data_IF_326586283414
#
_entry.id   IF_326586283414
#
_cell.length_a   1.000
_cell.length_b   1.000
_cell.length_c   1.000
_cell.angle_alpha   90.00
_cell.angle_beta   90.00
_cell.angle_gamma   90.00
#
_symmetry.space_group_name_H-M   'P 1'
#
loop_
_entity.id
_entity.type
_entity.pdbx_description
1 polymer ?
#
# COMPACT_ATOMS: atom_id res chain seq x y z
N UNK A 1 -9.91 11.24 7.55
CA UNK A 1 -10.44 10.57 6.91
C UNK A 1 -9.83 9.62 5.95
N UNK A 2 -10.25 8.64 6.09
CA UNK A 2 -10.24 7.26 5.40
C UNK A 2 -10.24 7.39 4.22
N UNK A 3 -9.67 7.03 3.21
CA UNK A 3 -10.15 6.95 2.01
C UNK A 3 -9.76 5.29 1.78
N UNK A 4 -10.91 4.63 0.64
CA UNK A 4 -10.42 3.27 0.16
C UNK A 4 -10.54 3.27 -1.31
N UNK A 5 -9.22 2.66 -1.88
CA UNK A 5 -9.22 2.39 -3.21
C UNK A 5 -8.87 0.57 -3.56
N UNK A 6 -9.88 -0.12 -4.01
CA UNK A 6 -10.14 -0.88 -4.38
C UNK A 6 -9.36 -0.85 -5.93
N UNK A 7 -8.02 -1.52 -6.01
CA UNK A 7 -7.03 -2.03 -7.26
C UNK A 7 -7.17 -3.37 -7.68
N UNK A 8 -7.87 -3.50 -8.72
CA UNK A 8 -7.45 -5.07 -9.35
C UNK A 8 -6.60 -5.24 -10.73
N UNK A 9 -5.35 -6.23 -9.99
CA UNK A 9 -4.16 -6.42 -10.90
C UNK A 9 -3.78 -7.62 -10.76
N UNK A 10 -4.08 -8.25 -11.75
CA UNK A 10 -3.86 -9.90 -12.70
C UNK A 10 -4.13 -10.57 -11.88
N UNK A 11 -5.85 -11.08 -11.80
CA UNK A 11 -6.49 -12.07 -11.05
C UNK A 11 -5.99 -12.10 -9.64
N UNK A 12 -5.61 -10.77 -8.57
CA UNK A 12 -5.80 -10.90 -7.53
C UNK A 12 -6.48 -9.74 -7.33
N UNK A 13 -7.67 -9.10 -6.58
CA UNK A 13 -8.15 -8.48 -6.11
C UNK A 13 -7.02 -7.50 -4.85
N UNK A 14 -6.99 -6.46 -5.15
CA UNK A 14 -5.62 -5.88 -4.12
C UNK A 14 -6.25 -4.94 -3.71
N UNK A 15 -6.91 -4.66 -2.71
CA UNK A 15 -7.34 -3.50 -1.84
C UNK A 15 -6.26 -2.49 -1.00
N UNK A 16 -6.76 -1.51 -1.37
CA UNK A 16 -5.37 -0.54 -0.51
C UNK A 16 -6.32 0.44 0.10
N UNK A 17 -6.50 0.69 1.52
CA UNK A 17 -6.92 1.24 2.36
C UNK A 17 -5.81 2.63 2.46
N UNK A 18 -6.07 3.53 2.12
CA UNK A 18 -5.11 4.82 2.14
C UNK A 18 -5.69 5.76 3.51
N UNK A 19 -5.17 6.10 4.54
CA UNK A 19 -5.53 7.14 5.72
C UNK A 19 -4.46 8.19 5.24
N UNK A 20 -5.24 9.55 5.47
CA UNK A 20 -4.33 10.18 5.39
C UNK A 20 -4.49 11.40 6.86
N UNK A 21 -3.49 11.29 7.45
CA UNK A 21 -3.49 11.63 9.05
C UNK A 21 -2.21 13.09 9.36
N UNK A 22 -2.84 13.87 9.96
CA UNK A 22 -2.15 14.75 10.37
C UNK A 22 -1.94 15.48 11.68
N UNK A 23 -0.47 14.90 11.91
CA UNK A 23 0.41 14.66 13.58
C UNK A 23 -0.11 15.95 14.55
N UNK A 24 -0.77 16.23 15.23
CA UNK A 24 -0.87 17.12 16.54
C UNK A 24 0.59 17.91 16.35
N UNK A 25 0.36 19.01 16.77
CA UNK A 25 1.15 20.28 16.47
C UNK A 25 1.55 20.52 15.10
N UNK A 26 0.79 20.19 14.00
CA UNK A 26 0.63 20.33 12.94
C UNK A 26 -0.51 21.50 12.46
N UNK A 27 -0.53 22.47 12.42
CA UNK A 27 -1.52 23.54 11.92
C UNK A 27 -1.74 23.46 10.26
N UNK A 28 -3.01 22.26 10.62
CA UNK A 28 -3.96 21.99 9.43
C UNK A 28 -4.20 22.71 8.47
N UNK A 29 -3.38 23.42 7.05
CA UNK A 29 -4.10 24.05 5.99
C UNK A 29 -5.25 22.95 5.01
N UNK A 30 -6.07 23.31 5.25
CA UNK A 30 -7.34 22.48 4.57
C UNK A 30 -6.62 21.91 3.06
N UNK A 31 -6.69 20.73 2.58
CA UNK A 31 -6.26 20.17 1.22
C UNK A 31 -7.04 20.90 0.54
N UNK A 32 -6.74 21.91 -0.44
CA UNK A 32 -7.51 21.98 -1.78
C UNK A 32 -7.91 20.91 -2.39
N UNK A 33 -8.83 20.71 -2.79
CA UNK A 33 -9.70 19.43 -3.91
C UNK A 33 -9.16 19.95 -5.11
N UNK A 34 -7.96 19.47 -5.70
CA UNK A 34 -7.69 19.65 -6.77
C UNK A 34 -5.93 20.47 -6.82
N UNK A 35 -5.54 19.12 -7.18
CA UNK A 35 -4.40 18.90 -8.30
C UNK A 35 -3.90 17.35 -8.88
N UNK A 36 -3.69 17.46 -10.20
CA UNK A 36 -3.31 15.73 -10.52
C UNK A 36 -2.51 15.07 -9.97
N UNK A 37 -2.47 13.58 -9.63
CA UNK A 37 -1.52 12.89 -10.00
C UNK A 37 -0.63 13.15 -10.73
N UNK A 38 0.79 14.16 -10.45
CA UNK A 38 1.78 13.83 -11.43
C UNK A 38 2.33 12.31 -11.40
N UNK A 39 2.20 12.28 -12.92
CA UNK A 39 2.79 11.41 -13.67
C UNK A 39 4.15 11.21 -13.10
N UNK A 40 4.55 11.16 -11.99
CA UNK A 40 6.13 10.69 -11.84
C UNK A 40 6.00 9.38 -13.03
N UNK A 41 6.88 9.72 -13.72
CA UNK A 41 7.47 8.61 -14.30
C UNK A 41 9.18 8.37 -13.74
N UNK A 42 9.00 7.87 -13.14
CA UNK A 42 10.27 7.75 -12.31
C UNK A 42 9.75 6.80 -11.34
N UNK A 43 8.90 5.83 -11.41
CA UNK A 43 8.91 4.19 -10.59
C UNK A 43 9.25 2.89 -10.88
N UNK A 44 9.02 3.40 -12.51
CA UNK A 44 9.26 1.91 -13.36
C UNK A 44 10.83 2.01 -13.72
N UNK A 45 11.73 2.58 -13.60
CA UNK A 45 13.30 2.95 -14.42
C UNK A 45 14.82 2.55 -13.36
N UNK A 46 14.14 2.57 -11.90
CA UNK A 46 15.16 2.62 -10.62
C UNK A 46 16.00 0.92 -10.90
N UNK A 47 17.06 0.98 -10.98
CA UNK A 47 18.13 0.18 -11.95
C UNK A 47 17.70 -1.08 -10.36
N UNK A 48 17.76 -0.94 -9.22
CA UNK A 48 17.92 -1.87 -8.76
C UNK A 48 16.18 -3.38 -8.28
N UNK A 49 15.44 -2.38 -9.24
CA UNK A 49 14.08 -3.15 -9.04
C UNK A 49 13.72 -3.55 -10.55
N UNK A 50 14.61 -3.66 -11.49
CA UNK A 50 14.50 -3.64 -13.14
C UNK A 50 15.03 -5.54 -12.87
N UNK A 51 16.00 -6.36 -11.82
CA UNK A 51 15.60 -7.21 -11.59
C UNK A 51 14.90 -7.73 -11.26
N UNK A 52 14.21 -7.50 -10.49
CA UNK A 52 12.76 -8.39 -9.54
C UNK A 52 11.42 -8.62 -10.67
N UNK A 53 11.25 -7.65 -12.05
CA UNK A 53 10.42 -8.05 -12.52
C UNK A 53 10.29 -9.07 -13.48
N UNK A 54 11.12 -10.12 -13.56
CA UNK A 54 11.04 -11.53 -14.44
C UNK A 54 10.82 -11.37 -15.73
N UNK A 55 10.78 -12.79 -16.04
CA UNK A 55 11.52 -12.56 -17.20
C UNK A 55 10.14 -12.92 -18.50
N UNK A 56 10.23 -12.09 -19.79
CA UNK A 56 8.65 -12.13 -20.69
C UNK A 56 9.10 -12.03 -22.20
N UNK A 57 9.51 -14.06 -21.97
CA UNK A 57 9.71 -13.95 -23.22
C UNK A 57 8.41 -14.88 -24.24
N UNK A 58 9.31 -15.27 -25.01
CA UNK A 58 8.44 -16.10 -25.73
C UNK A 58 7.27 -17.42 -25.20
N UNK A 59 7.94 -17.99 -24.47
CA UNK A 59 7.80 -18.89 -23.91
C UNK A 59 6.17 -18.54 -22.85
N UNK A 60 6.56 -17.35 -22.06
CA UNK A 60 5.82 -16.80 -21.23
C UNK A 60 4.57 -16.17 -22.05
N UNK A 61 4.38 -15.45 -23.46
CA UNK A 61 3.59 -15.14 -24.60
C UNK A 61 2.52 -15.95 -24.70
N UNK A 62 3.41 -17.37 -25.03
CA UNK A 62 2.77 -18.62 -25.57
C UNK A 62 1.71 -19.13 -24.48
N UNK A 63 2.49 -19.19 -23.16
CA UNK A 63 1.65 -20.21 -21.97
C UNK A 63 0.99 -19.25 -20.74
N UNK A 64 1.61 -18.23 -20.72
CA UNK A 64 1.38 -17.25 -19.44
C UNK A 64 0.81 -16.19 -19.41
N UNK A 65 0.98 -15.47 -20.63
CA UNK A 65 0.10 -14.24 -20.93
C UNK A 65 -1.06 -13.96 -20.69
N UNK A 66 -1.91 -13.53 -19.93
CA UNK A 66 -1.53 -12.03 -19.73
C UNK A 66 -0.84 -12.02 -18.03
N UNK A 67 -0.97 -12.88 -17.63
CA UNK A 67 -0.35 -13.20 -16.29
C UNK A 67 1.47 -12.99 -15.89
N UNK A 68 1.68 -12.39 -14.58
CA UNK A 68 3.18 -11.80 -14.26
C UNK A 68 3.69 -13.09 -14.49
N UNK A 69 5.05 -13.12 -15.40
CA UNK A 69 6.62 -14.24 -14.98
C UNK A 69 6.62 -14.88 -13.93
N UNK A 70 6.92 -16.04 -14.11
CA UNK A 70 7.11 -16.82 -12.74
C UNK A 70 8.45 -16.33 -11.34
N UNK A 71 9.03 -16.31 -12.29
CA UNK A 71 10.17 -15.04 -11.62
C UNK A 71 9.86 -14.26 -11.18
N UNK A 72 8.52 -13.17 -11.24
CA UNK A 72 8.77 -12.14 -10.30
C UNK A 72 8.44 -11.92 -9.62
N UNK A 73 9.25 -11.41 -8.68
CA UNK A 73 9.65 -10.95 -7.47
C UNK A 73 8.46 -9.48 -6.89
N UNK A 74 8.41 -9.55 -6.01
CA UNK A 74 6.94 -8.30 -5.42
C UNK A 74 7.97 -7.30 -4.79
N UNK A 75 9.52 -7.45 -4.83
CA UNK A 75 10.23 -6.51 -4.43
C UNK A 75 10.04 -5.36 -5.45
N UNK A 76 9.57 -5.63 -6.40
CA UNK A 76 9.53 -4.61 -8.06
C UNK A 76 8.63 -3.70 -7.59
N UNK A 77 7.59 -3.55 -6.41
CA UNK A 77 7.36 -2.47 -6.01
C UNK A 77 7.82 -2.18 -4.86
N UNK A 78 8.91 -2.22 -4.49
CA UNK A 78 9.26 -1.79 -3.04
C UNK A 78 9.93 -0.21 -3.86
N UNK A 79 9.26 0.64 -3.57
CA UNK A 79 9.37 2.04 -3.69
C UNK A 79 11.05 2.45 -2.93
N UNK A 80 11.22 2.02 -1.69
CA UNK A 80 11.81 2.44 -0.29
C UNK A 80 13.56 1.45 -1.04
N UNK A 81 14.19 2.66 -0.23
CA UNK A 81 16.03 2.10 -0.64
C UNK A 81 16.12 1.16 1.02
N UNK A 82 16.89 -0.08 0.51
CA UNK A 82 16.89 -1.30 1.36
C UNK A 82 17.20 -0.59 2.92
N UNK A 83 17.49 0.31 3.37
CA UNK A 83 17.48 0.61 4.81
C UNK A 83 16.25 1.32 5.17
N UNK A 84 15.69 1.63 4.39
CA UNK A 84 14.34 1.99 4.80
C UNK A 84 12.79 1.09 4.62
N UNK A 85 13.11 -0.27 4.20
CA UNK A 85 12.73 -1.35 4.42
C UNK A 85 12.77 -1.67 6.14
N UNK A 86 11.18 -1.59 6.44
CA UNK A 86 10.61 -2.56 7.39
C UNK A 86 10.68 -3.86 8.18
N UNK A 87 11.26 -4.86 8.61
CA UNK A 87 11.47 -5.90 8.63
C UNK A 87 11.33 -6.24 10.23
N UNK A 88 10.54 -6.43 11.31
CA UNK A 88 9.00 -7.38 10.10
C UNK A 88 8.42 -5.76 9.97
N UNK A 89 6.65 -6.09 9.53
CA UNK A 89 6.31 -5.07 9.05
C UNK A 89 5.75 -4.22 9.86
N UNK A 90 5.31 -3.14 9.58
CA UNK A 90 4.89 -2.17 11.05
C UNK A 90 3.33 -2.81 10.71
N UNK A 91 3.22 -2.42 12.73
CA UNK A 91 2.05 -2.12 12.77
C UNK A 91 1.20 -1.03 13.08
N UNK A 92 2.03 0.16 13.04
CA UNK A 92 1.38 1.63 13.59
C UNK A 92 1.70 1.49 15.59
N UNK A 93 1.87 2.68 15.85
CA UNK A 93 2.08 2.70 17.16
C UNK A 93 3.60 3.43 17.44
N UNK A 94 4.39 2.63 16.59
CA UNK A 94 5.52 2.59 16.75
C UNK A 94 6.39 4.50 16.57
N UNK A 95 7.33 4.86 17.01
CA UNK A 95 8.00 6.15 17.92
C UNK A 95 8.82 6.21 16.15
N UNK A 96 7.97 7.73 15.77
CA UNK A 96 8.77 8.34 14.63
C UNK A 96 9.47 9.32 14.86
N UNK A 97 10.75 9.74 14.50
CA UNK A 97 11.57 11.10 14.46
C UNK A 97 12.53 11.29 12.87
N UNK A 98 12.24 12.69 12.82
CA UNK A 98 12.75 13.05 11.38
C UNK A 98 13.30 14.34 11.78
N UNK A 99 15.20 14.02 11.32
CA UNK A 99 15.49 15.24 12.00
C UNK A 99 16.59 15.23 10.31
N UNK A 100 16.32 16.73 10.34
CA UNK A 100 17.59 17.48 9.69
C UNK A 100 16.79 17.15 7.96
N UNK A 101 15.08 16.72 7.56
CA UNK A 101 13.98 16.58 6.53
C UNK A 101 13.41 18.07 6.25
N UNK A 102 13.01 18.85 7.89
CA UNK A 102 12.53 20.44 7.09
C UNK A 102 13.03 21.05 8.15
N UNK A 103 13.45 22.31 7.20
CA UNK A 103 13.45 23.54 8.23
C UNK A 103 13.17 23.81 9.41
N UNK A 104 11.70 23.30 9.54
CA UNK A 104 11.52 23.55 10.62
C UNK A 104 11.86 22.56 12.34
N UNK A 105 13.06 21.83 11.65
CA UNK A 105 13.83 21.11 12.49
C UNK A 105 13.59 19.92 12.48
N UNK A 106 13.66 19.18 13.77
CA UNK A 106 13.02 17.59 14.44
C UNK A 106 12.33 17.23 14.71
N UNK A 107 10.99 16.41 14.11
CA UNK A 107 9.86 16.13 13.96
C UNK A 107 9.90 14.68 15.18
N UNK A 108 9.00 14.78 16.07
CA UNK A 108 8.42 13.36 16.49
C UNK A 108 7.46 13.32 17.11
N UNK A 109 6.78 11.97 16.77
CA UNK A 109 5.41 11.47 16.58
C UNK A 109 5.83 10.30 16.69
N UNK A 110 4.29 9.38 17.18
CA UNK A 110 3.89 8.09 16.93
C UNK A 110 3.13 7.52 15.46
N UNK A 111 3.54 7.05 15.07
CA UNK A 111 2.51 6.01 13.91
C UNK A 111 0.98 6.16 14.48
N UNK A 112 0.00 6.67 13.48
CA UNK A 112 -1.57 6.20 13.83
C UNK A 112 -1.65 4.80 13.86
N UNK A 113 -2.67 4.10 15.11
CA UNK A 113 -2.43 2.79 15.27
C UNK A 113 -4.14 2.42 14.03
N UNK A 114 -4.02 2.01 13.72
CA UNK A 114 -5.12 1.68 12.27
C UNK A 114 -5.00 0.20 12.09
N UNK A 115 -6.24 -0.28 12.20
CA UNK A 115 -6.03 -1.80 11.99
C UNK A 115 -7.46 -1.89 11.10
N UNK A 116 -7.04 -2.56 10.15
CA UNK A 116 -8.13 -2.80 8.87
C UNK A 116 -8.59 -4.31 8.65
N UNK A 117 -9.68 -4.68 8.06
CA UNK A 117 -9.71 -6.38 7.85
C UNK A 117 -10.52 -5.93 5.97
N UNK A 118 -10.20 -6.64 5.14
CA UNK A 118 -10.56 -6.70 3.90
C UNK A 118 -10.98 -7.83 3.60
N UNK A 119 -12.50 -8.02 3.29
CA UNK A 119 -13.19 -8.98 3.13
C UNK A 119 -13.57 -8.95 1.71
N UNK A 120 -12.98 -10.09 0.92
CA UNK A 120 -13.37 -10.28 -0.57
C UNK A 120 -14.52 -11.35 -0.76
N UNK A 121 -15.87 -10.60 -1.23
CA UNK A 121 -16.79 -11.62 -1.38
C UNK A 121 -16.99 -11.84 -2.74
N UNK A 122 -16.29 -13.49 -3.06
CA UNK A 122 -17.02 -14.01 -4.31
C UNK A 122 -18.41 -14.35 -4.26
N UNK A 123 -19.36 -15.39 -5.40
CA UNK A 123 -20.51 -15.85 -5.80
C UNK A 123 -20.41 -16.97 -4.63
N UNK A 124 -19.62 -18.12 -4.61
CA UNK A 124 -19.65 -18.84 -3.55
C UNK A 124 -18.69 -19.11 -2.70
N UNK A 125 -17.91 -18.07 -2.06
CA UNK A 125 -17.24 -17.78 -0.63
C UNK A 125 -16.87 -16.20 -0.42
N UNK A 126 -16.26 -16.38 1.01
CA UNK A 126 -16.64 -14.91 1.21
C UNK A 126 -15.10 -15.64 2.09
N UNK A 127 -14.04 -14.67 1.50
CA UNK A 127 -12.14 -14.50 2.05
C UNK A 127 -12.26 -13.25 2.87
N UNK A 128 -11.78 -13.58 4.24
CA UNK A 128 -11.13 -12.52 5.16
C UNK A 128 -9.53 -12.29 5.53
N UNK A 129 -8.97 -11.34 5.24
CA UNK A 129 -7.83 -11.11 5.62
C UNK A 129 -7.29 -9.28 6.16
N UNK A 130 -6.58 -9.70 7.62
CA UNK A 130 -6.07 -8.82 7.63
C UNK A 130 -5.37 -8.08 7.30
N UNK A 131 -5.74 -6.78 6.94
CA UNK A 131 -4.27 -5.82 5.89
C UNK A 131 -3.33 -5.41 6.80
N UNK A 132 -2.21 -5.82 6.35
CA UNK A 132 -0.54 -4.83 6.91
C UNK A 132 -0.42 -3.71 6.15
N UNK A 133 -0.17 -3.04 7.56
CA UNK A 133 0.79 -1.78 6.86
C UNK A 133 1.70 -1.78 6.34
N UNK A 134 1.68 -1.62 4.62
CA UNK A 134 2.13 -1.66 3.61
C UNK A 134 3.44 -0.93 3.57
N UNK A 135 3.03 0.48 3.87
CA UNK A 135 3.74 1.61 3.52
C UNK A 135 3.32 2.52 4.01
N UNK A 136 4.47 3.67 4.60
CA UNK A 136 4.30 4.95 5.12
C UNK A 136 5.22 5.51 4.50
N UNK A 137 4.16 6.94 3.97
CA UNK A 137 5.23 8.25 3.01
C UNK A 137 5.00 9.07 3.66
N UNK A 138 6.22 10.13 4.18
CA UNK A 138 6.46 10.93 5.02
C UNK A 138 6.77 12.35 3.96
N UNK A 139 6.08 13.29 4.16
CA UNK A 139 6.12 14.45 3.24
C UNK A 139 6.07 15.85 4.25
N UNK A 140 7.77 16.18 4.73
CA UNK A 140 7.75 16.65 5.94
C UNK A 140 7.25 18.53 5.67
N UNK A 141 7.76 18.93 4.48
CA UNK A 141 7.70 19.91 3.55
C UNK A 141 5.97 19.98 3.44
N UNK A 142 4.97 18.90 2.81
CA UNK A 142 3.75 19.49 3.25
C UNK A 142 2.93 18.91 4.04
N UNK A 143 3.77 18.64 4.91
CA UNK A 143 3.14 18.02 6.90
C UNK A 143 1.93 17.15 6.46
N UNK A 144 2.53 16.12 5.64
CA UNK A 144 1.50 14.76 5.63
C UNK A 144 2.31 13.40 6.00
N UNK A 145 1.56 12.54 6.58
CA UNK A 145 1.93 11.07 6.51
C UNK A 145 0.85 10.66 5.78
N UNK A 146 1.13 9.72 4.80
CA UNK A 146 0.34 9.05 4.28
C UNK A 146 0.84 7.38 4.65
N UNK A 147 -0.77 6.77 4.94
CA UNK A 147 -0.24 5.32 5.18
C UNK A 147 -1.17 4.08 4.04
N UNK A 148 -0.39 3.47 3.91
CA UNK A 148 -0.96 2.44 2.89
C UNK A 148 -1.36 1.24 3.58
N UNK A 149 -2.60 0.84 3.59
CA UNK A 149 -2.92 -0.99 4.08
C UNK A 149 -3.21 -1.63 2.98
N UNK A 150 -2.42 -2.98 2.94
CA UNK A 150 -2.67 -3.63 1.78
C UNK A 150 -2.75 -5.24 1.87
N UNK A 151 -4.00 -5.76 1.24
CA UNK A 151 -4.42 -7.31 1.56
C UNK A 151 -4.54 -8.12 -0.39
N UNK A 152 -3.97 -8.99 -0.45
CA UNK A 152 -3.83 -9.53 -1.74
C UNK A 152 -5.04 -10.71 -1.47
N UNK A 153 -5.95 -10.85 -2.22
CA UNK A 153 -6.89 -12.36 -2.54
C UNK A 153 -6.51 -12.80 -3.54
N UNK A 154 -6.18 -14.28 -3.49
CA UNK A 154 -5.90 -15.08 -4.79
C UNK A 154 -7.33 -15.05 -6.03
N UNK A 155 -7.23 -14.50 -6.75
CA UNK A 155 -8.75 -14.35 -8.05
C UNK A 155 -8.55 -15.19 -9.20
N UNK A 156 -7.65 -16.07 -9.45
CA UNK A 156 -6.88 -16.51 -10.47
C UNK A 156 -7.96 -16.85 -11.64
N UNK A 157 -8.75 -17.86 -11.25
CA UNK A 157 -9.97 -18.43 -11.69
C UNK A 157 -11.59 -18.00 -11.39
N UNK A 158 -11.10 -16.98 -10.62
CA UNK A 158 -12.63 -16.80 -9.85
C UNK A 158 -13.05 -14.86 -9.27
N UNK A 159 -11.59 -14.74 -10.26
CA UNK A 159 -11.99 -12.94 -10.68
C UNK A 159 -13.33 -12.56 -11.60
N UNK A 160 -13.70 -13.40 -12.15
CA UNK A 160 -14.74 -13.82 -12.76
C UNK A 160 -16.05 -13.40 -11.77
N UNK A 161 -15.94 -14.09 -10.65
CA UNK A 161 -16.79 -14.43 -9.77
C UNK A 161 -17.14 -13.68 -8.49
N UNK A 162 -16.04 -12.39 -8.62
CA UNK A 162 -16.20 -11.00 -7.17
C UNK A 162 -16.94 -10.41 -7.64
N UNK A 163 -17.52 -10.19 -6.28
CA UNK A 163 -18.81 -9.32 -6.32
C UNK A 163 -18.44 -8.01 -5.72
N UNK A 164 -17.97 -8.06 -4.96
CA UNK A 164 -17.21 -6.86 -4.26
C UNK A 164 -16.38 -7.39 -3.13
N UNK A 165 -15.69 -6.15 -3.32
CA UNK A 165 -14.59 -5.91 -1.40
C UNK A 165 -14.92 -5.13 -0.51
N UNK A 166 -15.24 -5.39 0.48
CA UNK A 166 -15.30 -4.26 1.89
C UNK A 166 -14.02 -4.59 2.30
N UNK A 167 -14.17 -2.61 3.45
CA UNK A 167 -12.58 -2.57 3.97
C UNK A 167 -13.61 -1.96 4.86
N UNK A 168 -13.07 -2.75 6.32
CA UNK A 168 -13.68 -2.14 7.19
C UNK A 168 -12.59 -2.07 8.35
N UNK A 169 -12.52 -0.93 9.43
CA UNK A 169 -11.40 -0.33 10.26
C UNK A 169 -11.74 -1.65 11.95
N UNK A 170 -11.18 -2.20 12.37
CA UNK A 170 -11.79 -3.30 13.48
C UNK A 170 -11.25 -2.16 14.92
N UNK A 171 -12.37 -2.24 15.56
CA UNK A 171 -12.73 -2.11 16.47
C UNK A 171 -11.25 -2.24 17.70
N UNK A 172 -10.92 -1.46 18.95
CA UNK A 172 -9.61 -2.07 19.39
C UNK A 172 -9.98 -3.66 20.27
N UNK A 173 -11.33 -3.94 20.42
CA UNK A 173 -11.82 -5.11 21.29
C UNK A 173 -11.61 -6.43 20.35
N UNK A 174 -11.71 -6.33 18.67
CA UNK A 174 -11.42 -7.31 17.64
C UNK A 174 -10.35 -7.49 17.82
N UNK A 175 -9.18 -6.82 18.20
CA UNK A 175 -7.68 -6.73 17.90
C UNK A 175 -6.76 -7.99 18.97
N UNK A 176 -7.69 -9.47 19.24
CA UNK A 176 -7.68 -10.42 20.11
C UNK A 176 -6.35 -11.28 19.69
#
# INVERSE_FOLDING_TARGET
TIRFTISALNASVYDTATCLYSPPGWSARPVSRGDNFPDTGGSRAWQPRLGYGGTYDAQWTERRAPLWPRDFDERFFQAASPGLIATPWLEGGESVVLSGLSPDGTFSFRLPRHRFVASAVFRNRVERRRMRLDGVLLEPDERLLRLYWRAAFPAEREFAHHEQTLVRELEPWEDG
#
